data_IF_003976815912
#
_entry.id   IF_003976815912
#
_cell.length_a   1.000
_cell.length_b   1.000
_cell.length_c   1.000
_cell.angle_alpha   90.00
_cell.angle_beta   90.00
_cell.angle_gamma   90.00
#
_symmetry.space_group_name_H-M   'P 1'
#
loop_
_entity.id
_entity.type
_entity.pdbx_description
1 polymer ?
#
# COMPACT_ATOMS: atom_id res chain seq x y z
N UNK A 1 8.21 -12.40 23.26
CA UNK A 1 8.03 -11.60 23.98
C UNK A 1 7.63 -10.08 23.40
N UNK A 2 9.15 -9.61 23.53
CA UNK A 2 9.18 -8.04 22.83
C UNK A 2 9.07 -7.80 21.86
N UNK A 3 8.97 -8.61 20.14
CA UNK A 3 8.65 -8.19 19.14
C UNK A 3 7.52 -8.03 18.71
N UNK A 4 6.30 -8.70 19.85
CA UNK A 4 4.81 -8.54 19.31
C UNK A 4 4.37 -7.26 19.66
N UNK A 5 4.91 -6.96 21.01
CA UNK A 5 4.57 -5.53 22.05
C UNK A 5 5.02 -4.21 21.18
N UNK A 6 6.18 -4.45 19.97
CA UNK A 6 6.60 -3.11 19.73
C UNK A 6 5.98 -3.14 18.21
N UNK A 7 5.52 -4.10 17.33
CA UNK A 7 4.69 -3.93 16.29
C UNK A 7 2.98 -3.59 16.52
N UNK A 8 2.75 -3.70 17.65
CA UNK A 8 1.27 -3.53 18.70
C UNK A 8 1.04 -2.34 18.85
N UNK A 9 2.31 -1.55 18.94
CA UNK A 9 2.21 -0.20 19.30
C UNK A 9 2.72 0.83 18.26
N UNK A 10 3.70 0.27 17.31
CA UNK A 10 3.68 0.83 15.78
C UNK A 10 2.10 0.82 14.83
N UNK A 11 1.75 -0.09 15.30
CA UNK A 11 0.27 -0.03 14.15
C UNK A 11 -0.66 0.80 14.83
N UNK A 12 -0.47 0.93 16.39
CA UNK A 12 -1.82 2.01 16.91
C UNK A 12 -1.27 3.29 16.60
N UNK A 13 -0.32 3.68 17.18
CA UNK A 13 -0.01 4.65 16.50
C UNK A 13 -0.11 5.55 14.78
N UNK A 14 0.49 4.36 14.21
CA UNK A 14 -0.01 4.54 12.86
C UNK A 14 -1.82 4.66 12.63
N UNK A 15 -2.45 4.21 13.07
CA UNK A 15 -4.31 4.46 13.52
C UNK A 15 -4.38 5.54 13.63
N UNK A 16 -4.20 6.24 14.92
CA UNK A 16 -3.65 7.32 15.74
C UNK A 16 -3.66 8.45 14.57
N UNK A 17 -2.52 8.34 14.07
CA UNK A 17 -2.53 9.46 12.75
C UNK A 17 -2.97 9.40 11.90
N UNK A 18 -3.80 8.02 11.46
CA UNK A 18 -4.70 8.16 10.37
C UNK A 18 -6.12 8.56 10.78
N UNK A 19 -6.75 8.67 12.07
CA UNK A 19 -7.87 9.02 12.44
C UNK A 19 -7.49 10.91 13.15
N UNK A 20 -6.61 11.17 12.96
CA UNK A 20 -6.26 12.63 13.25
C UNK A 20 -6.01 13.46 11.74
N UNK A 21 -6.00 12.65 10.43
CA UNK A 21 -6.18 13.15 8.90
C UNK A 21 -7.14 13.75 9.29
N UNK A 22 -7.36 15.10 8.40
CA UNK A 22 -8.78 15.31 7.80
C UNK A 22 -8.97 15.27 7.15
N UNK A 23 -8.28 14.01 6.17
CA UNK A 23 -9.55 13.33 5.43
C UNK A 23 -10.64 12.27 6.13
N UNK A 24 -9.74 11.60 7.44
CA UNK A 24 -11.18 11.12 8.01
C UNK A 24 -11.77 11.80 9.15
N UNK A 25 -11.28 12.70 9.85
CA UNK A 25 -12.24 13.90 10.15
C UNK A 25 -13.07 14.53 9.55
N UNK A 26 -12.78 14.61 7.91
CA UNK A 26 -13.93 14.92 6.99
C UNK A 26 -14.91 14.21 6.80
N UNK A 27 -14.48 12.70 6.83
CA UNK A 27 -15.26 11.66 6.67
C UNK A 27 -16.18 11.20 7.71
N UNK A 28 -15.53 11.25 9.11
CA UNK A 28 -16.60 11.37 10.47
C UNK A 28 -17.33 12.34 10.14
N UNK A 29 -17.29 13.89 10.31
CA UNK A 29 -18.10 14.54 9.81
C UNK A 29 -19.62 14.62 8.89
N UNK A 30 -19.01 14.12 7.62
CA UNK A 30 -19.71 14.03 6.72
C UNK A 30 -20.88 12.83 6.79
N UNK A 31 -19.89 11.45 7.53
CA UNK A 31 -20.91 10.34 7.59
C UNK A 31 -22.02 11.04 8.72
N UNK A 32 -21.39 11.87 9.86
CA UNK A 32 -22.33 12.02 11.17
C UNK A 32 -23.50 12.62 10.30
N UNK A 33 -23.53 14.03 9.68
CA UNK A 33 -24.42 15.09 9.42
C UNK A 33 -25.45 14.18 8.04
N UNK A 34 -24.97 13.08 7.83
CA UNK A 34 -25.47 12.14 6.83
C UNK A 34 -26.64 11.09 7.40
N UNK A 35 -26.03 10.86 8.51
CA UNK A 35 -26.53 9.85 8.91
C UNK A 35 -27.28 9.73 10.50
N UNK A 36 -26.63 10.78 11.24
CA UNK A 36 -26.82 10.71 12.68
C UNK A 36 -26.55 10.10 13.51
N UNK A 37 -25.26 9.20 12.69
CA UNK A 37 -24.45 8.15 13.53
C UNK A 37 -23.09 8.57 13.77
N UNK A 38 -22.58 7.97 14.81
CA UNK A 38 -21.07 8.13 14.88
C UNK A 38 -20.33 7.49 13.51
N UNK A 39 -18.97 7.84 13.34
CA UNK A 39 -18.14 6.82 12.66
C UNK A 39 -16.61 7.08 13.54
N UNK A 40 -16.12 5.79 13.62
CA UNK A 40 -14.65 5.50 14.68
C UNK A 40 -14.28 4.38 13.23
N UNK A 41 -12.76 5.14 13.70
CA UNK A 41 -11.52 4.16 13.22
C UNK A 41 -10.74 3.29 14.04
N UNK A 42 -10.42 2.13 13.94
CA UNK A 42 -10.02 1.10 14.39
C UNK A 42 -8.71 0.82 14.02
N UNK A 43 -7.99 0.09 14.64
CA UNK A 43 -6.71 -0.95 14.42
C UNK A 43 -7.57 -2.27 14.10
N UNK A 44 -7.02 -2.86 12.58
CA UNK A 44 -7.18 -4.67 12.51
C UNK A 44 -6.82 -5.05 13.39
N UNK A 45 -7.42 -6.33 14.27
CA UNK A 45 -6.72 -7.18 15.61
C UNK A 45 -6.43 -8.77 14.65
N UNK A 46 -5.68 -9.42 14.79
CA UNK A 46 -5.50 -11.14 14.56
C UNK A 46 -6.59 -11.12 14.46
N UNK A 47 -7.62 -11.06 15.71
CA UNK A 47 -8.12 -12.43 16.78
C UNK A 47 -9.81 -11.71 15.89
N UNK A 48 -10.03 -10.49 15.51
CA UNK A 48 -11.52 -10.08 14.84
C UNK A 48 -10.97 -9.84 13.36
N UNK A 49 -9.92 -10.70 12.32
CA UNK A 49 -9.87 -10.28 10.86
C UNK A 49 -11.11 -10.48 10.21
N UNK A 50 -11.63 -8.93 9.72
CA UNK A 50 -12.58 -8.45 8.83
C UNK A 50 -12.59 -8.16 7.32
N UNK A 51 -12.15 -9.33 6.54
CA UNK A 51 -11.78 -9.30 5.23
C UNK A 51 -13.03 -8.22 4.39
N UNK A 52 -14.30 -8.14 4.98
CA UNK A 52 -15.48 -7.82 3.78
C UNK A 52 -15.76 -7.21 4.52
N UNK A 53 -17.14 -6.30 4.12
CA UNK A 53 -18.23 -5.24 4.88
C UNK A 53 -18.93 -6.03 5.64
N UNK A 54 -18.81 -5.96 6.93
CA UNK A 54 -19.49 -6.96 7.90
C UNK A 54 -21.02 -6.30 8.72
N UNK A 55 -22.17 -6.31 8.26
CA UNK A 55 -22.90 -5.86 9.01
C UNK A 55 -23.33 -7.06 10.25
N UNK A 56 -22.82 -6.09 11.42
CA UNK A 56 -23.07 -7.22 12.83
C UNK A 56 -24.64 -6.84 13.67
N UNK A 57 -25.30 -7.87 13.80
CA UNK A 57 -26.60 -7.38 14.82
C UNK A 57 -26.20 -8.04 16.15
N UNK A 58 -25.99 -6.59 16.93
CA UNK A 58 -25.88 -7.13 18.09
C UNK A 58 -27.38 -7.42 18.86
N UNK A 59 -27.12 -7.00 20.47
CA UNK A 59 -28.25 -7.57 21.08
C UNK A 59 -29.71 -6.29 20.89
N UNK A 60 -31.10 -6.89 20.91
CA UNK A 60 -32.13 -5.99 20.47
C UNK A 60 -32.02 -5.78 19.19
N UNK A 61 -31.66 -6.09 18.04
CA UNK A 61 -31.89 -5.42 16.51
C UNK A 61 -31.42 -4.40 16.23
N UNK A 62 -30.22 -4.19 17.55
CA UNK A 62 -28.83 -2.72 17.23
C UNK A 62 -28.12 -3.32 16.07
N UNK A 63 -27.72 -2.74 14.88
CA UNK A 63 -26.86 -2.77 13.72
C UNK A 63 -25.80 -2.14 14.05
N UNK A 64 -24.41 -2.68 13.91
CA UNK A 64 -23.34 -1.56 13.47
C UNK A 64 -22.52 -2.33 12.19
N UNK A 65 -21.93 -1.69 11.29
CA UNK A 65 -20.90 -2.05 10.20
C UNK A 65 -19.67 -2.04 10.37
N UNK A 66 -18.74 -2.49 9.86
CA UNK A 66 -17.97 -2.63 9.75
C UNK A 66 -17.16 -2.59 8.26
N UNK A 67 -16.82 -1.81 7.84
CA UNK A 67 -15.90 -1.39 6.82
C UNK A 67 -14.44 -1.80 6.43
N UNK A 68 -13.64 -2.69 6.13
CA UNK A 68 -11.98 -2.73 6.08
C UNK A 68 -11.61 -1.66 5.09
N UNK A 69 -10.64 -0.75 6.15
CA UNK A 69 -9.52 0.22 5.18
C UNK A 69 -8.43 -0.97 4.85
N UNK A 70 -7.70 -0.92 3.60
CA UNK A 70 -7.21 -1.62 3.02
C UNK A 70 -5.79 -0.92 2.52
N UNK A 71 -4.53 -1.35 2.68
CA UNK A 71 -3.60 -0.95 1.90
C UNK A 71 -2.97 -2.06 1.06
N UNK A 72 -3.38 -1.55 -0.52
CA UNK A 72 -3.03 -3.02 -1.07
C UNK A 72 -4.02 -4.04 -0.95
N UNK A 73 -4.11 -5.49 -1.22
CA UNK A 73 -4.51 -6.60 -0.53
C UNK A 73 -4.88 -6.59 1.11
N UNK A 74 -4.32 -5.50 1.90
CA UNK A 74 -3.75 -6.16 3.29
C UNK A 74 -5.34 -5.04 4.21
N UNK A 75 -6.04 -5.69 4.84
CA UNK A 75 -6.79 -5.32 5.58
C UNK A 75 -6.09 -4.61 7.05
N UNK A 76 -6.12 -3.32 6.97
CA UNK A 76 -4.88 -2.44 7.94
C UNK A 76 -5.81 -1.79 8.91
N UNK A 77 -6.95 -1.33 9.07
CA UNK A 77 -8.01 -0.66 10.11
C UNK A 77 -9.40 -1.29 9.74
N UNK A 78 -10.44 -1.11 10.61
CA UNK A 78 -11.93 -0.61 10.36
C UNK A 78 -12.70 -0.02 10.61
N UNK A 79 -13.16 0.82 9.69
CA UNK A 79 -14.25 2.14 9.90
C UNK A 79 -15.59 1.25 10.43
N UNK A 80 -15.40 1.82 11.47
CA UNK A 80 -16.67 1.19 12.38
C UNK A 80 -18.32 2.04 12.94
N UNK A 81 -19.38 2.01 12.58
CA UNK A 81 -20.64 2.86 12.45
C UNK A 81 -20.98 2.73 14.02
N UNK A 82 -21.65 3.78 14.13
CA UNK A 82 -22.49 3.93 15.67
C UNK A 82 -23.93 2.76 15.47
N UNK A 83 -24.42 2.09 16.12
CA UNK A 83 -25.31 1.34 16.66
C UNK A 83 -26.65 1.76 15.94
N UNK A 84 -27.85 1.35 15.43
CA UNK A 84 -28.66 1.99 14.71
C UNK A 84 -29.69 0.71 14.60
N UNK A 85 -30.77 0.94 14.62
CA UNK A 85 -31.98 0.05 14.87
C UNK A 85 -32.44 0.14 13.17
N UNK A 86 -32.81 -0.65 12.43
CA UNK A 86 -33.62 -0.81 10.97
C UNK A 86 -35.01 -0.81 10.93
N UNK A 87 -35.66 -0.77 12.21
CA UNK A 87 -36.63 -1.13 12.49
C UNK A 87 -37.26 -0.43 13.75
N UNK A 88 -38.63 0.32 14.02
CA UNK A 88 -38.97 0.89 14.95
C UNK A 88 -38.84 0.44 16.88
N UNK A 89 -38.49 0.64 17.37
CA UNK A 89 -39.00 0.20 18.87
C UNK A 89 -40.07 -0.27 18.98
N UNK A 90 -40.20 -1.77 19.25
CA UNK A 90 -41.54 -2.18 19.84
C UNK A 90 -41.56 -2.92 20.94
N UNK A 91 -42.80 -2.81 21.62
CA UNK A 91 -42.63 -4.09 22.99
C UNK A 91 -42.11 -5.17 22.46
N UNK A 92 -42.78 -6.04 21.20
CA UNK A 92 -42.26 -6.86 20.71
C UNK A 92 -40.51 -7.48 20.66
N UNK A 93 -39.99 -6.34 19.69
CA UNK A 93 -38.94 -6.21 19.65
C UNK A 93 -37.64 -5.95 20.96
N UNK A 94 -38.36 -5.45 22.11
CA UNK A 94 -37.49 -5.13 23.56
C UNK A 94 -37.53 -6.78 23.80
N UNK A 95 -38.97 -7.53 23.90
CA UNK A 95 -38.84 -8.93 25.00
C UNK A 95 -37.70 -9.60 24.94
N UNK A 96 -36.95 -9.96 23.94
CA UNK A 96 -35.59 -10.84 23.70
C UNK A 96 -34.71 -10.20 24.53
N UNK A 97 -34.66 -8.82 25.07
CA UNK A 97 -33.36 -8.26 25.85
C UNK A 97 -33.94 -8.27 27.38
N UNK A 98 -35.11 -7.73 27.19
CA UNK A 98 -36.10 -8.00 28.43
C UNK A 98 -35.83 -9.08 29.01
N UNK A 99 -36.09 -10.44 28.31
CA UNK A 99 -35.98 -12.00 29.03
C UNK A 99 -34.43 -11.95 29.46
N UNK A 100 -33.31 -11.87 28.42
CA UNK A 100 -32.14 -11.90 28.82
C UNK A 100 -31.57 -11.35 30.01
N UNK A 101 -31.90 -10.20 30.15
CA UNK A 101 -31.64 -9.15 31.10
C UNK A 101 -32.62 -9.90 33.13
N UNK A 102 -33.83 -10.36 32.63
CA UNK A 102 -34.49 -11.45 33.13
C UNK A 102 -33.89 -12.55 34.10
N UNK A 103 -33.29 -13.46 33.05
CA UNK A 103 -31.91 -14.21 32.91
C UNK A 103 -31.07 -14.17 34.03
N UNK A 104 -30.24 -13.02 33.43
CA UNK A 104 -28.99 -12.43 34.23
C UNK A 104 -29.23 -11.33 35.68
N UNK A 105 -31.00 -12.17 36.50
CA UNK A 105 -30.59 -11.53 37.76
C UNK A 105 -30.85 -9.77 37.65
N UNK A 106 -31.47 -9.44 37.19
CA UNK A 106 -30.91 -8.10 36.74
C UNK A 106 -31.78 -6.77 37.22
N UNK A 107 -32.29 -6.43 38.24
CA UNK A 107 -33.22 -5.75 38.77
C UNK A 107 -34.15 -4.87 37.51
N UNK A 108 -35.36 -4.43 38.41
CA UNK A 108 -36.29 -3.64 37.31
C UNK A 108 -35.98 -2.75 36.97
N UNK A 109 -35.23 -1.98 37.50
CA UNK A 109 -34.63 -0.21 37.73
C UNK A 109 -33.68 -0.43 36.50
N UNK A 110 -32.85 -1.56 36.26
CA UNK A 110 -31.90 -1.97 34.95
C UNK A 110 -32.43 -1.83 33.73
N UNK A 111 -33.35 -2.82 33.95
CA UNK A 111 -34.86 -3.39 32.37
C UNK A 111 -35.44 -2.09 32.29
N UNK A 112 -35.68 -1.52 33.03
CA UNK A 112 -35.94 -0.02 32.75
C UNK A 112 -34.99 0.78 32.22
N UNK A 113 -34.47 0.68 32.74
CA UNK A 113 -33.18 1.74 31.76
C UNK A 113 -32.46 1.41 30.67
N UNK A 114 -32.37 -0.17 30.23
CA UNK A 114 -32.39 -0.88 28.99
C UNK A 114 -33.75 -0.46 28.12
N UNK A 115 -34.42 -0.58 28.37
CA UNK A 115 -35.96 -0.30 27.79
C UNK A 115 -35.95 1.55 27.19
N UNK A 116 -35.32 2.48 28.20
CA UNK A 116 -35.42 3.95 28.00
C UNK A 116 -34.11 3.90 27.15
N UNK A 117 -32.77 3.30 27.25
CA UNK A 117 -32.02 3.02 26.06
C UNK A 117 -32.67 2.76 24.42
N UNK A 118 -33.34 1.62 24.86
CA UNK A 118 -33.74 0.94 23.76
C UNK A 118 -34.54 1.31 22.57
N UNK A 119 -35.36 2.59 23.39
CA UNK A 119 -36.13 3.52 22.79
C UNK A 119 -35.36 5.02 22.17
N UNK A 120 -34.68 5.23 22.84
CA UNK A 120 -33.53 6.50 22.08
C UNK A 120 -32.69 6.08 21.18
N UNK A 121 -32.95 4.40 20.89
CA UNK A 121 -31.54 4.26 20.32
C UNK A 121 -31.89 4.80 18.20
N UNK A 122 -31.09 5.35 17.78
CA UNK A 122 -31.24 5.66 16.27
C UNK A 122 -32.13 5.00 15.37
N UNK A 123 -33.49 5.19 14.71
CA UNK A 123 -33.80 4.43 13.87
C UNK A 123 -33.30 4.76 12.42
N UNK A 124 -33.49 4.09 11.63
CA UNK A 124 -32.84 4.19 10.40
C UNK A 124 -33.49 3.09 9.14
N UNK A 125 -34.34 3.60 7.84
CA UNK A 125 -34.65 2.91 6.71
C UNK A 125 -33.27 2.04 6.09
N UNK A 126 -34.06 0.48 6.11
CA UNK A 126 -32.66 -0.45 5.68
C UNK A 126 -32.14 0.37 3.92
N UNK A 127 -32.67 0.78 3.37
CA UNK A 127 -31.95 1.43 2.37
C UNK A 127 -31.45 2.55 2.62
N UNK A 128 -31.56 3.69 3.31
CA UNK A 128 -31.06 4.22 3.25
C UNK A 128 -29.52 4.37 4.30
N UNK A 129 -30.03 3.20 5.42
CA UNK A 129 -28.73 2.48 5.70
C UNK A 129 -27.68 1.99 4.62
N UNK A 130 -28.34 0.86 3.73
CA UNK A 130 -27.80 0.30 3.07
C UNK A 130 -26.92 1.64 2.07
N UNK A 131 -27.38 2.53 1.46
CA UNK A 131 -26.68 4.36 0.95
C UNK A 131 -25.86 4.52 1.84
N UNK A 132 -25.75 4.53 3.00
CA UNK A 132 -24.65 5.00 4.06
C UNK A 132 -23.29 4.20 3.74
N UNK A 133 -23.61 2.33 4.11
CA UNK A 133 -22.57 1.72 4.10
C UNK A 133 -22.09 1.99 2.31
N UNK A 134 -22.89 2.05 1.46
CA UNK A 134 -22.08 1.89 0.03
C UNK A 134 -21.11 3.39 0.15
N UNK A 135 -21.15 4.32 0.23
CA UNK A 135 -20.98 5.64 0.36
C UNK A 135 -19.76 5.03 1.79
N UNK A 136 -19.50 4.77 2.31
CA UNK A 136 -18.49 4.42 3.62
C UNK A 136 -17.45 3.61 2.81
N UNK A 137 -17.85 2.27 1.84
CA UNK A 137 -17.18 1.52 0.84
C UNK A 137 -16.39 2.88 -0.07
N UNK A 138 -16.76 3.57 -0.54
CA UNK A 138 -16.11 4.61 -1.41
C UNK A 138 -15.02 5.46 -0.09
N UNK A 139 -15.08 5.91 1.17
CA UNK A 139 -14.59 6.47 1.59
C UNK A 139 -13.47 5.56 2.46
N UNK A 140 -13.76 3.72 3.03
CA UNK A 140 -12.59 3.34 2.71
C UNK A 140 -11.59 2.95 2.22
N UNK A 141 -11.62 2.91 0.77
CA UNK A 141 -11.23 2.87 -0.37
C UNK A 141 -10.22 4.43 -0.59
N UNK A 142 -10.57 5.51 -0.07
CA UNK A 142 -9.70 6.76 -0.05
C UNK A 142 -9.26 7.01 1.43
N UNK A 143 -9.42 6.65 1.95
CA UNK A 143 -8.53 6.21 3.52
C UNK A 143 -7.19 5.32 3.47
N UNK A 144 -7.45 4.19 2.55
CA UNK A 144 -6.55 3.53 1.98
C UNK A 144 -5.60 3.84 1.37
N UNK A 145 -6.13 4.57 0.30
CA UNK A 145 -4.56 5.48 -0.59
C UNK A 145 -4.09 6.65 0.72
N UNK A 146 -4.65 7.12 1.09
CA UNK A 146 -4.09 7.71 1.99
C UNK A 146 -3.24 7.19 3.31
N UNK A 147 -3.53 6.16 3.86
CA UNK A 147 -2.94 5.15 4.20
C UNK A 147 -1.82 4.46 4.13
N UNK A 148 -1.93 4.01 2.67
CA UNK A 148 -0.67 3.73 1.84
C UNK A 148 0.53 4.89 1.28
N UNK A 149 -0.17 6.21 1.69
CA UNK A 149 0.47 7.18 0.94
C UNK A 149 1.16 7.96 2.68
N UNK A 150 0.39 7.44 3.95
CA UNK A 150 1.61 7.56 4.71
C UNK A 150 2.56 6.33 5.19
N UNK A 151 1.89 4.76 4.75
CA UNK A 151 3.44 4.33 5.47
C UNK A 151 4.08 3.99 3.99
N UNK A 152 3.55 4.69 2.97
CA UNK A 152 5.04 4.25 1.69
C UNK A 152 5.83 5.73 1.62
N UNK A 153 4.97 6.86 1.85
CA UNK A 153 5.83 8.32 1.85
C UNK A 153 7.39 8.23 2.80
N UNK A 154 7.11 7.45 3.49
CA UNK A 154 8.87 6.40 4.36
C UNK A 154 9.85 5.89 3.38
N UNK A 155 8.94 5.17 2.22
CA UNK A 155 9.77 4.43 1.11
C UNK A 155 10.29 5.29 -0.20
N UNK A 156 9.44 6.11 -0.17
CA UNK A 156 9.98 7.32 -1.67
C UNK A 156 9.99 8.53 -1.77
N UNK A 157 10.49 9.29 -1.04
CA UNK A 157 11.78 9.97 -1.83
C UNK A 157 12.70 9.87 -2.07
N UNK A 158 13.03 9.44 -3.28
CA UNK A 158 14.40 9.22 -3.81
C UNK A 158 15.17 10.39 -3.59
N UNK A 159 16.28 10.54 -2.68
CA UNK A 159 17.10 11.31 -2.56
C UNK A 159 17.43 12.21 -3.96
N UNK A 160 17.03 13.39 -4.01
CA UNK A 160 17.21 14.28 -5.20
C UNK A 160 18.35 14.31 -5.65
N UNK A 161 19.44 14.12 -4.50
CA UNK A 161 21.05 13.80 -5.21
C UNK A 161 20.97 12.02 -6.20
N UNK A 162 19.80 11.15 -5.50
CA UNK A 162 19.81 9.96 -6.49
C UNK A 162 19.33 10.07 -7.77
N UNK A 163 18.12 10.68 -7.71
CA UNK A 163 17.87 11.17 -9.03
C UNK A 163 18.42 11.96 -10.04
N UNK A 164 19.09 12.87 -9.49
CA UNK A 164 19.81 13.55 -10.26
C UNK A 164 20.88 12.35 -11.23
N UNK A 165 21.55 11.92 -9.86
CA UNK A 165 22.87 11.13 -10.15
C UNK A 165 22.02 9.62 -11.58
N UNK A 166 20.74 9.84 -11.52
CA UNK A 166 20.31 8.40 -12.74
C UNK A 166 20.38 9.10 -13.75
N UNK A 167 20.01 10.33 -13.94
CA UNK A 167 19.69 11.53 -15.02
C UNK A 167 21.53 11.67 -15.40
N UNK A 168 22.19 12.34 -14.73
CA UNK A 168 23.79 11.92 -15.13
C UNK A 168 24.02 10.60 -15.52
N UNK A 169 23.68 9.46 -14.70
CA UNK A 169 24.05 8.44 -15.04
C UNK A 169 24.00 7.66 -16.46
N UNK A 170 22.74 8.07 -16.61
CA UNK A 170 21.77 7.83 -18.20
C UNK A 170 22.73 8.26 -19.56
N UNK A 171 22.96 9.49 -18.93
CA UNK A 171 23.75 10.43 -19.75
C UNK A 171 24.62 10.13 -20.15
N UNK A 172 25.62 9.66 -19.63
CA UNK A 172 27.01 9.42 -19.57
C UNK A 172 27.15 7.87 -19.76
N UNK A 173 26.58 7.26 -20.08
CA UNK A 173 26.97 5.13 -19.85
C UNK A 173 27.84 4.95 -21.19
N UNK A 174 28.37 5.66 -21.77
CA UNK A 174 29.24 5.80 -23.07
C UNK A 174 30.72 5.74 -22.31
N UNK A 175 30.65 6.91 -21.40
CA UNK A 175 31.64 7.30 -21.04
C UNK A 175 32.36 6.61 -19.69
N UNK A 176 34.03 6.41 -19.30
CA UNK A 176 34.65 5.98 -18.16
C UNK A 176 33.77 7.44 -17.06
N UNK A 177 33.22 6.51 -16.31
CA UNK A 177 32.42 7.05 -14.60
C UNK A 177 32.70 6.52 -13.69
N UNK A 178 33.11 7.22 -12.52
CA UNK A 178 33.59 6.65 -11.59
C UNK A 178 32.81 7.11 -10.46
N UNK A 179 32.83 6.54 -8.98
CA UNK A 179 31.51 7.55 -8.56
C UNK A 179 32.08 8.77 -7.65
N UNK A 180 33.43 8.76 -7.74
CA UNK A 180 33.72 10.43 -7.55
C UNK A 180 33.48 11.58 -8.40
N UNK A 181 33.16 11.19 -9.68
CA UNK A 181 32.51 11.94 -10.52
C UNK A 181 31.07 12.34 -10.72
N UNK A 182 30.25 11.01 -10.36
CA UNK A 182 28.73 11.21 -9.85
C UNK A 182 28.76 11.90 -8.59
N UNK A 183 29.18 11.72 -7.66
CA UNK A 183 28.66 12.08 -6.13
C UNK A 183 29.11 13.54 -6.19
N UNK A 184 30.54 13.93 -6.97
CA UNK A 184 30.23 15.14 -7.12
C UNK A 184 29.67 16.13 -7.95
N UNK A 185 29.04 15.82 -9.22
CA UNK A 185 28.06 16.02 -10.08
C UNK A 185 26.54 16.28 -9.26
N UNK A 186 26.22 15.68 -8.18
CA UNK A 186 25.01 15.62 -7.38
C UNK A 186 25.59 16.21 -5.64
N UNK A 187 26.58 17.10 -5.77
CA UNK A 187 27.12 17.67 -4.72
C UNK A 187 26.76 16.84 -3.36
N UNK A 188 27.45 15.57 -3.09
CA UNK A 188 27.86 15.27 -2.05
C UNK A 188 29.08 14.62 -1.97
N UNK A 189 29.50 13.75 -0.56
CA UNK A 189 30.49 13.30 -0.74
C UNK A 189 30.13 11.77 -0.85
N UNK A 190 31.47 10.45 -1.89
CA UNK A 190 31.58 9.39 -1.99
C UNK A 190 30.60 8.50 -0.84
N UNK A 191 31.17 8.49 0.17
CA UNK A 191 30.26 7.70 1.21
C UNK A 191 28.87 8.08 1.26
N UNK A 192 28.56 9.54 1.31
CA UNK A 192 26.99 9.65 2.00
C UNK A 192 26.38 8.95 0.12
N UNK A 193 26.74 9.46 -0.83
CA UNK A 193 26.37 8.95 -2.05
C UNK A 193 25.97 7.52 -1.99
N UNK A 194 27.47 6.49 -1.60
CA UNK A 194 27.26 5.56 -2.04
C UNK A 194 26.12 4.40 -0.94
N UNK A 195 25.42 5.38 0.46
CA UNK A 195 24.99 4.90 1.35
C UNK A 195 23.35 5.27 1.10
N UNK A 196 23.09 6.55 0.23
CA UNK A 196 22.22 6.98 -0.16
C UNK A 196 21.38 6.04 -1.39
N UNK A 197 22.04 5.89 -2.29
CA UNK A 197 22.05 5.13 -4.19
C UNK A 197 21.69 3.98 -3.50
N UNK A 198 22.24 3.24 -2.63
CA UNK A 198 22.18 1.99 -2.08
C UNK A 198 20.67 1.70 -1.79
N UNK A 199 20.85 2.63 -0.28
CA UNK A 199 19.50 2.48 0.26
C UNK A 199 18.27 2.90 -0.82
N UNK A 200 18.21 3.44 -1.72
CA UNK A 200 17.23 4.25 -2.73
C UNK A 200 16.80 3.12 -3.71
N UNK A 201 18.10 1.98 -4.32
CA UNK A 201 17.89 2.02 -5.58
C UNK A 201 17.79 -0.07 -5.22
N UNK A 202 18.23 -0.50 -4.28
CA UNK A 202 19.04 -1.92 -3.69
C UNK A 202 20.14 -1.83 -4.41
N UNK A 203 21.12 -1.09 -5.12
CA UNK A 203 22.21 -1.18 -5.74
C UNK A 203 23.32 -0.71 -5.38
N UNK A 204 24.45 -1.27 -5.90
CA UNK A 204 25.79 -0.50 -5.68
C UNK A 204 25.54 0.04 -6.99
N UNK A 205 26.58 1.65 -6.79
CA UNK A 205 26.31 2.41 -7.92
C UNK A 205 27.38 1.72 -9.49
N UNK A 206 28.00 0.70 -9.39
CA UNK A 206 28.75 -0.26 -10.02
C UNK A 206 27.50 -0.98 -10.87
N UNK A 207 27.41 -1.75 -10.05
CA UNK A 207 26.07 -2.82 -10.70
C UNK A 207 25.29 -1.79 -11.10
N UNK A 208 24.29 -0.62 -10.60
CA UNK A 208 23.05 -0.30 -10.88
C UNK A 208 23.54 0.64 -12.43
N UNK A 209 25.07 0.77 -12.76
CA UNK A 209 25.69 1.58 -14.16
C UNK A 209 25.83 0.38 -14.93
N UNK A 210 26.29 -1.32 -14.93
CA UNK A 210 26.89 -2.23 -15.51
C UNK A 210 25.38 -2.77 -15.71
N UNK A 211 24.40 -1.94 -15.08
CA UNK A 211 22.51 -3.11 -15.75
C UNK A 211 22.28 -1.86 -16.69
N UNK A 212 22.30 -1.18 -16.56
CA UNK A 212 21.95 0.16 -17.28
C UNK A 212 22.18 0.14 -18.68
N UNK A 213 24.28 -0.22 -18.71
CA UNK A 213 24.85 -0.32 -19.92
C UNK A 213 24.61 -1.97 -20.52
N UNK A 214 24.34 -2.86 -20.06
CA UNK A 214 23.52 -3.94 -20.51
C UNK A 214 22.55 -3.95 -21.29
N UNK A 215 21.25 -3.24 -20.24
CA UNK A 215 20.20 -3.15 -21.25
C UNK A 215 20.15 -2.16 -22.17
N UNK A 216 21.20 -1.48 -22.71
CA UNK A 216 21.95 -0.36 -23.46
C UNK A 216 22.20 -1.38 -24.42
N UNK A 217 23.16 -2.60 -24.09
CA UNK A 217 23.55 -3.57 -25.13
C UNK A 217 22.37 -4.12 -25.62
N UNK A 218 21.88 -4.61 -24.96
CA UNK A 218 20.85 -5.54 -25.89
C UNK A 218 19.64 -5.07 -26.49
N UNK A 219 19.90 -3.45 -26.33
CA UNK A 219 18.79 -2.42 -27.47
C UNK A 219 19.70 -2.79 -28.92
N UNK A 220 20.92 -2.50 -28.62
CA UNK A 220 22.22 -2.45 -29.66
C UNK A 220 22.42 -3.91 -30.76
N UNK A 221 22.01 -4.87 -29.59
CA UNK A 221 22.37 -6.18 -30.41
C UNK A 221 21.20 -6.69 -31.28
N UNK A 222 19.94 -5.66 -31.03
CA UNK A 222 18.70 -6.28 -32.22
C UNK A 222 18.73 -5.63 -33.57
N UNK A 223 20.29 -4.94 -33.83
CA UNK A 223 20.48 -4.54 -34.73
C UNK A 223 21.42 -5.60 -35.89
N UNK A 224 21.08 -6.05 -36.83
CA UNK A 224 21.88 -7.15 -37.41
C UNK A 224 23.17 -7.35 -37.13
N UNK A 225 23.63 -5.98 -37.98
CA UNK A 225 25.62 -5.80 -38.27
C UNK A 225 26.00 -5.40 -37.24
N UNK A 226 25.54 -5.01 -35.81
CA UNK A 226 26.43 -4.90 -34.52
C UNK A 226 26.68 -5.60 -34.60
N UNK A 227 28.47 -5.62 -33.95
CA UNK A 227 29.14 -6.50 -33.67
C UNK A 227 29.45 -6.34 -32.33
N UNK A 228 29.76 -7.60 -31.52
CA UNK A 228 29.44 -7.45 -30.04
C UNK A 228 30.75 -6.54 -29.37
N UNK A 229 31.83 -6.64 -30.15
CA UNK A 229 32.85 -5.75 -29.51
C UNK A 229 32.54 -4.60 -29.55
N UNK A 230 31.97 -3.78 -30.43
CA UNK A 230 32.01 -2.31 -30.63
C UNK A 230 31.02 -1.80 -29.68
N UNK A 231 29.67 -3.32 -29.87
CA UNK A 231 28.58 -2.67 -28.73
C UNK A 231 28.96 -2.81 -27.26
N UNK A 232 29.93 -3.40 -26.96
CA UNK A 232 30.76 -3.50 -25.79
C UNK A 232 31.44 -1.98 -25.27
N UNK A 233 31.94 -1.64 -26.42
CA UNK A 233 32.39 -0.36 -26.08
C UNK A 233 31.70 0.75 -26.28
N UNK A 234 31.21 0.79 -27.36
CA UNK A 234 29.99 1.65 -27.30
C UNK A 234 29.21 1.88 -25.82
N UNK A 235 28.64 0.83 -25.22
CA UNK A 235 27.81 1.13 -23.80
C UNK A 235 28.92 1.31 -22.78
N UNK A 236 30.21 1.52 -23.03
CA UNK A 236 31.31 2.00 -21.86
C UNK A 236 31.96 1.05 -21.17
N UNK A 237 32.18 -0.23 -21.49
CA UNK A 237 32.66 -0.94 -20.85
C UNK A 237 33.94 -1.04 -21.40
N UNK A 238 35.07 -0.59 -20.80
CA UNK A 238 37.01 -1.16 -20.93
C UNK A 238 37.19 -2.55 -21.15
N UNK A 239 36.60 -3.40 -21.12
CA UNK A 239 36.82 -4.82 -21.21
C UNK A 239 35.87 -5.46 -22.12
N UNK A 240 35.89 -6.55 -22.76
CA UNK A 240 34.83 -7.49 -23.60
C UNK A 240 35.26 -8.66 -22.85
N UNK A 241 35.89 -8.58 -21.45
CA UNK A 241 35.81 -9.81 -20.80
C UNK A 241 34.76 -9.47 -19.63
N UNK A 242 34.91 -8.05 -19.17
CA UNK A 242 34.15 -7.71 -18.16
C UNK A 242 32.50 -7.48 -18.68
N UNK A 243 32.58 -7.11 -19.85
CA UNK A 243 30.88 -6.99 -20.37
C UNK A 243 30.42 -8.12 -20.16
N UNK A 244 31.81 -9.08 -21.16
CA UNK A 244 30.27 -10.92 -21.54
C UNK A 244 30.20 -11.06 -19.48
N UNK A 245 31.06 -10.99 -19.11
CA UNK A 245 30.72 -11.10 -17.26
C UNK A 245 29.53 -10.60 -16.90
N UNK A 246 29.38 -9.48 -16.80
CA UNK A 246 28.31 -8.44 -16.52
C UNK A 246 27.00 -8.66 -17.48
N UNK A 247 27.01 -8.95 -18.41
CA UNK A 247 25.60 -9.61 -19.51
C UNK A 247 25.60 -10.58 -19.12
N UNK A 248 26.23 -11.77 -18.48
CA UNK A 248 25.81 -13.01 -18.34
C UNK A 248 25.53 -13.08 -16.97
N UNK A 249 25.88 -12.17 -15.94
CA UNK A 249 25.32 -11.89 -15.14
C UNK A 249 23.95 -11.77 -14.91
N UNK A 250 23.62 -10.32 -15.89
CA UNK A 250 22.34 -9.76 -15.69
C UNK A 250 20.86 -10.39 -16.99
N UNK A 251 21.98 -10.74 -17.55
CA UNK A 251 20.62 -11.39 -18.38
C UNK A 251 20.53 -12.89 -18.51
N UNK A 252 21.35 -13.72 -17.83
CA UNK A 252 21.75 -15.05 -17.42
C UNK A 252 21.75 -15.90 -18.64
N UNK A 253 22.18 -14.99 -19.65
CA UNK A 253 22.95 -15.78 -21.42
C UNK A 253 23.99 -14.64 -21.27
N UNK A 254 24.76 -15.10 -22.33
CA UNK A 254 25.45 -14.39 -23.50
C UNK A 254 25.29 -13.50 -24.29
N UNK A 255 25.84 -12.57 -24.83
CA UNK A 255 25.31 -11.57 -25.77
C UNK A 255 25.09 -12.15 -27.01
N UNK A 256 26.09 -13.45 -27.21
CA UNK A 256 25.48 -14.25 -28.56
C UNK A 256 24.43 -14.82 -28.70
N UNK A 257 24.43 -15.82 -27.34
CA UNK A 257 23.27 -16.39 -27.07
C UNK A 257 21.57 -15.50 -27.22
N UNK A 258 22.00 -14.26 -26.57
CA UNK A 258 20.92 -13.27 -26.34
C UNK A 258 21.04 -12.75 -28.39
N UNK A 259 21.54 -12.21 -28.90
CA UNK A 259 21.38 -12.06 -29.91
C UNK A 259 20.50 -13.15 -31.12
N UNK A 260 20.95 -14.87 -30.66
CA UNK A 260 20.59 -15.99 -31.74
C UNK A 260 19.36 -15.68 -31.52
N UNK A 261 18.91 -16.19 -30.02
CA UNK A 261 17.56 -16.24 -29.23
C UNK A 261 16.43 -14.79 -30.29
N UNK A 262 17.05 -13.72 -30.22
CA UNK A 262 16.09 -12.52 -31.00
C UNK A 262 15.88 -12.84 -31.98
N UNK A 263 17.40 -13.21 -32.96
CA UNK A 263 16.87 -13.54 -34.38
C UNK A 263 15.83 -14.53 -34.71
N UNK A 264 15.61 -15.40 -33.81
CA UNK A 264 14.86 -16.52 -33.80
C UNK A 264 13.25 -16.24 -33.81
N UNK A 265 12.81 -15.75 -32.79
CA UNK A 265 12.19 -14.85 -31.82
C UNK A 265 11.79 -13.63 -33.35
N UNK A 266 12.68 -12.58 -34.26
CA UNK A 266 11.99 -12.02 -35.67
C UNK A 266 11.59 -12.78 -36.47
N UNK A 267 12.40 -14.29 -36.90
CA UNK A 267 11.95 -14.68 -37.84
C UNK A 267 10.79 -15.71 -38.15
N UNK A 268 10.37 -16.04 -36.62
CA UNK A 268 9.07 -16.40 -36.75
C UNK A 268 7.79 -15.31 -36.46
N UNK A 269 7.98 -14.12 -36.00
CA UNK A 269 7.06 -13.20 -35.79
C UNK A 269 6.64 -12.57 -37.20
N UNK A 270 7.48 -12.63 -38.20
CA UNK A 270 7.39 -12.70 -39.79
C UNK A 270 6.52 -13.12 -40.74
N UNK A 271 7.19 -14.60 -40.47
CA UNK A 271 6.36 -15.82 -41.15
C UNK A 271 4.92 -16.40 -40.65
N UNK A 272 4.68 -15.48 -39.58
CA UNK A 272 3.36 -15.80 -39.28
C UNK A 272 2.04 -14.62 -39.33
#
# INVERSE_FOLDING_TARGET
MQTTLSKHNGQQRFIETLAESDLFRGYQSAFHTLTGLPLSLRAQEDEEFVEEVVTRKGVAGVVNTLVPVRVGKTPVALLETGGVRLEAATAESFAPLASSLLDDDRTAAEIHAARVHFEQTPVMAPERYQAAIAILRSFSVQLGECAHRMLFAQTSHEPQAVKNAKIYIHAHLAEPMTLEQVAKAVNVSPFHFCKIFKRATGLTFTDFVNRARVEKAKRMLMKPDARITEVAYDVGFQSLSHFNRSFRRIASESPTEYRGRMKDERGNAMAA
#
